data_IF_471309072176
#
_entry.id   IF_471309072176
#
_cell.length_a   1.000
_cell.length_b   1.000
_cell.length_c   1.000
_cell.angle_alpha   90.00
_cell.angle_beta   90.00
_cell.angle_gamma   90.00
#
_symmetry.space_group_name_H-M   'P 1'
#
loop_
_entity.id
_entity.type
_entity.pdbx_description
1 polymer ?
#
# COMPACT_ATOMS: atom_id res chain seq x y z
N UNK A 1 -20.88 -36.08 -4.01
CA UNK A 1 -20.74 -35.38 -2.99
C UNK A 1 -19.23 -34.91 -2.54
N UNK A 2 -18.40 -35.60 -2.16
CA UNK A 2 -17.31 -35.98 -1.55
C UNK A 2 -16.32 -34.84 -2.48
N UNK A 3 -16.61 -35.29 -3.78
CA UNK A 3 -15.49 -34.52 -4.74
C UNK A 3 -15.86 -32.76 -4.74
N UNK A 4 -17.03 -32.57 -4.72
CA UNK A 4 -17.47 -31.43 -4.83
C UNK A 4 -17.30 -30.69 -3.57
N UNK A 5 -17.27 -30.80 -2.08
CA UNK A 5 -16.90 -30.11 -1.27
C UNK A 5 -14.90 -29.90 -0.89
N UNK A 6 -14.46 -30.75 -1.51
CA UNK A 6 -13.07 -30.73 -1.73
C UNK A 6 -12.65 -29.59 -2.16
N UNK A 7 -13.62 -29.46 -3.97
CA UNK A 7 -13.30 -28.30 -4.84
C UNK A 7 -13.81 -27.10 -3.84
N UNK A 8 -14.66 -26.79 -3.57
CA UNK A 8 -15.27 -25.65 -2.80
C UNK A 8 -14.21 -25.35 -1.78
N UNK A 9 -13.27 -26.62 -0.92
CA UNK A 9 -12.50 -25.30 0.18
C UNK A 9 -10.95 -25.20 -0.55
N UNK A 10 -10.92 -26.26 -1.65
CA UNK A 10 -9.83 -25.28 -2.38
C UNK A 10 -9.94 -24.32 -2.83
N UNK A 11 -11.16 -23.75 -3.48
CA UNK A 11 -11.25 -22.55 -3.78
C UNK A 11 -11.40 -21.39 -2.74
N UNK A 12 -11.82 -21.94 -1.79
CA UNK A 12 -11.95 -20.80 -0.58
C UNK A 12 -10.77 -20.65 -0.17
N UNK A 13 -9.55 -21.29 -0.24
CA UNK A 13 -8.07 -21.19 0.53
C UNK A 13 -7.50 -20.25 -0.69
N UNK A 14 -8.11 -20.41 -1.45
CA UNK A 14 -7.11 -19.64 -2.94
C UNK A 14 -7.53 -18.00 -3.10
N UNK A 15 -8.87 -18.28 -2.34
CA UNK A 15 -9.72 -17.13 -2.00
C UNK A 15 -9.09 -16.01 -1.20
N UNK A 16 -8.36 -16.77 -0.09
CA UNK A 16 -8.21 -16.16 1.27
C UNK A 16 -6.06 -16.08 1.26
N UNK A 17 -5.99 -16.62 -0.24
CA UNK A 17 -4.44 -16.89 -0.07
C UNK A 17 -3.82 -15.23 0.39
N UNK A 18 -4.46 -14.31 -0.94
CA UNK A 18 -3.71 -13.13 -0.83
C UNK A 18 -4.14 -12.26 0.54
N UNK A 19 -4.88 -12.73 1.60
CA UNK A 19 -4.97 -12.06 2.72
C UNK A 19 -3.77 -12.47 3.61
N UNK A 20 -3.94 -14.30 3.85
CA UNK A 20 -3.09 -14.63 4.33
C UNK A 20 -1.10 -14.37 4.11
N UNK A 21 -1.11 -14.32 2.82
CA UNK A 21 -0.33 -14.20 2.62
C UNK A 21 0.74 -12.58 3.00
N UNK A 22 -0.33 -11.64 2.28
CA UNK A 22 -0.41 -10.08 2.73
C UNK A 22 -0.21 -10.32 4.33
N UNK A 23 -0.83 -11.15 5.32
CA UNK A 23 -0.55 -10.80 6.98
C UNK A 23 1.07 -10.89 7.22
N UNK A 24 1.88 -11.55 6.47
CA UNK A 24 3.57 -12.05 6.59
C UNK A 24 4.22 -10.95 6.09
N UNK A 25 3.66 -9.64 5.76
CA UNK A 25 3.88 -8.31 5.63
C UNK A 25 5.05 -7.77 6.71
N UNK A 26 6.53 -7.50 6.89
CA UNK A 26 6.86 -6.90 8.17
C UNK A 26 7.86 -6.24 7.21
N UNK A 27 7.47 -5.11 6.20
CA UNK A 27 8.45 -3.58 5.70
C UNK A 27 8.35 -2.30 5.85
N UNK A 28 9.06 -1.57 5.70
CA UNK A 28 9.44 -0.18 5.71
C UNK A 28 10.04 0.73 4.48
N UNK A 29 9.33 1.99 4.06
CA UNK A 29 9.81 2.25 2.79
C UNK A 29 10.03 4.24 2.67
N UNK A 30 10.37 4.93 2.13
CA UNK A 30 10.96 5.88 2.07
C UNK A 30 10.58 6.58 0.72
N UNK A 31 9.60 7.69 0.75
CA UNK A 31 9.95 8.09 -0.85
C UNK A 31 9.91 9.61 -0.62
N UNK A 32 10.69 10.66 -0.77
CA UNK A 32 10.53 11.70 -0.87
C UNK A 32 10.46 12.53 -2.25
N UNK A 33 10.24 13.08 -2.87
CA UNK A 33 9.87 14.35 -4.14
C UNK A 33 9.74 16.00 -3.26
N UNK A 34 9.79 16.98 -4.60
CA UNK A 34 10.07 18.13 -4.15
C UNK A 34 8.33 18.60 -3.75
N UNK A 35 8.10 18.14 -3.62
CA UNK A 35 6.47 17.99 -2.99
C UNK A 35 5.97 17.52 -1.69
N UNK A 36 6.72 16.28 -1.92
CA UNK A 36 5.70 15.15 -0.90
C UNK A 36 7.14 14.73 0.16
N UNK A 37 7.05 14.08 1.03
CA UNK A 37 7.90 13.02 1.69
C UNK A 37 6.65 12.17 2.69
N UNK A 38 7.30 11.09 2.02
CA UNK A 38 6.51 9.98 2.40
C UNK A 38 7.25 8.71 3.19
N UNK A 39 5.99 8.10 4.12
CA UNK A 39 6.39 7.16 4.41
C UNK A 39 5.60 5.85 4.97
N UNK A 40 6.06 4.73 4.46
CA UNK A 40 5.11 3.71 4.02
C UNK A 40 5.58 2.17 5.11
N UNK A 41 4.73 2.12 5.70
CA UNK A 41 4.99 0.13 6.10
C UNK A 41 4.14 -0.40 6.21
N UNK A 42 4.48 -1.52 6.66
CA UNK A 42 3.12 -3.01 6.79
C UNK A 42 3.87 -4.14 7.95
N UNK A 43 2.86 -4.29 8.86
CA UNK A 43 2.88 -4.82 9.89
C UNK A 43 2.17 -5.84 9.86
N UNK A 44 2.15 -7.20 9.48
CA UNK A 44 1.13 -8.13 10.24
C UNK A 44 -0.47 -8.09 9.23
N UNK A 45 -0.13 -7.75 8.03
CA UNK A 45 -0.79 -7.59 6.97
C UNK A 45 -1.71 -6.19 7.05
N UNK A 46 -1.48 -4.92 8.52
CA UNK A 46 -1.51 -3.62 8.59
C UNK A 46 -0.94 -2.79 8.02
N UNK A 47 -1.21 -1.55 7.12
CA UNK A 47 -0.33 -1.05 6.26
C UNK A 47 -0.98 0.54 6.71
N UNK A 48 0.20 1.17 6.76
CA UNK A 48 0.13 2.76 7.19
C UNK A 48 0.96 3.39 6.24
N UNK A 49 0.43 4.82 6.08
CA UNK A 49 1.06 5.46 5.27
C UNK A 49 1.07 6.98 5.49
N UNK A 50 2.18 7.54 5.64
CA UNK A 50 2.33 8.88 6.28
C UNK A 50 2.86 9.51 4.71
N UNK A 51 2.24 10.80 4.64
CA UNK A 51 2.14 11.65 3.77
C UNK A 51 2.36 13.19 3.88
N UNK A 52 3.67 13.71 3.83
CA UNK A 52 3.95 14.89 4.82
C UNK A 52 3.71 16.20 3.33
N UNK A 53 2.74 16.69 3.09
CA UNK A 53 2.73 17.70 1.96
C UNK A 53 3.60 18.68 2.06
N UNK A 54 3.80 19.55 1.50
CA UNK A 54 5.09 20.49 1.29
C UNK A 54 6.20 20.38 2.35
N UNK A 55 7.00 19.36 2.77
CA UNK A 55 7.79 19.37 3.48
C UNK A 55 8.76 20.07 4.34
N UNK A 56 8.95 21.21 3.50
CA UNK A 56 9.65 22.30 3.40
C UNK A 56 9.12 23.70 4.26
N UNK A 57 7.81 23.89 4.22
CA UNK A 57 6.56 24.07 4.67
C UNK A 57 6.52 23.56 5.98
N UNK A 58 6.33 23.67 7.02
CA UNK A 58 5.57 23.12 7.93
C UNK A 58 4.28 23.06 7.93
N UNK A 59 3.47 22.36 7.46
CA UNK A 59 2.16 22.19 6.92
C UNK A 59 1.43 20.95 7.40
N UNK A 60 2.16 20.04 8.52
CA UNK A 60 1.55 19.10 9.14
C UNK A 60 1.82 17.94 8.48
N UNK A 61 0.83 16.15 7.87
CA UNK A 61 0.29 15.91 7.24
C UNK A 61 -0.60 14.46 6.88
N UNK A 62 -1.00 14.00 6.08
CA UNK A 62 -2.00 12.81 5.92
C UNK A 62 -1.20 11.55 6.56
N UNK A 63 -2.38 10.85 6.85
CA UNK A 63 -2.07 9.36 7.55
C UNK A 63 -2.99 8.37 6.75
N UNK A 64 -2.96 7.23 6.11
CA UNK A 64 -3.24 6.26 5.39
C UNK A 64 -3.73 5.31 6.32
N UNK A 65 -4.53 4.44 6.71
CA UNK A 65 -4.26 2.91 7.23
C UNK A 65 -5.34 2.27 6.54
N UNK A 66 -4.77 0.77 6.55
CA UNK A 66 -5.42 -0.35 4.94
C UNK A 66 -4.84 -1.42 5.68
N UNK A 67 -5.40 -2.55 5.27
CA UNK A 67 -5.33 -3.50 5.01
C UNK A 67 -4.65 -4.06 4.03
N UNK A 68 -3.72 -4.86 4.24
CA UNK A 68 -2.44 -5.29 3.01
C UNK A 68 -2.46 -6.68 2.43
N UNK A 69 -3.03 -6.98 1.31
CA UNK A 69 -3.05 -8.36 0.75
C UNK A 69 -1.98 -8.14 -0.69
N UNK A 70 -1.35 -9.38 -0.33
CA UNK A 70 -0.47 -9.98 -1.74
C UNK A 70 -1.09 -11.32 -2.14
N UNK A 71 -0.45 -10.71 -3.78
CA UNK A 71 -0.99 -12.19 -4.15
C UNK A 71 0.08 -12.03 -5.64
N UNK A 72 0.87 -12.98 -6.05
CA UNK A 72 1.37 -13.28 -7.76
C UNK A 72 2.48 -12.14 -7.97
N UNK A 73 3.15 -11.35 -7.06
CA UNK A 73 4.20 -10.74 -6.96
C UNK A 73 2.99 -9.12 -6.94
N UNK A 74 2.10 -9.00 -6.76
CA UNK A 74 1.19 -7.58 -6.56
C UNK A 74 0.37 -7.49 -5.26
N UNK A 75 0.83 -6.42 -4.80
CA UNK A 75 0.25 -6.27 -3.57
C UNK A 75 -1.12 -5.26 -3.94
N UNK A 76 -2.17 -5.51 -2.91
CA UNK A 76 -3.41 -4.17 -3.13
C UNK A 76 -3.35 -3.69 -1.60
N UNK A 77 -3.84 -2.63 -0.81
CA UNK A 77 -4.30 -2.24 0.43
C UNK A 77 -5.46 -1.53 0.08
N UNK A 78 -6.87 -2.05 0.55
CA UNK A 78 -7.91 -1.37 1.55
C UNK A 78 -7.48 -0.85 2.41
N UNK A 79 -8.20 0.99 1.91
CA UNK A 79 -8.20 1.65 2.87
C UNK A 79 -8.78 1.56 3.70
N UNK A 80 -9.01 1.64 4.72
CA UNK A 80 -9.62 1.03 6.29
C UNK A 80 -9.98 2.91 7.00
N UNK A 81 -9.28 3.38 6.97
CA UNK A 81 -9.07 5.16 7.72
C UNK A 81 -8.19 6.16 6.75
N UNK A 82 -8.37 7.01 7.54
CA UNK A 82 -7.89 8.30 6.79
C UNK A 82 -7.77 9.81 7.63
N UNK A 83 -6.25 10.22 8.19
CA UNK A 83 -6.21 11.27 9.10
C UNK A 83 -5.78 12.33 7.72
N UNK A 84 -6.13 13.99 8.78
CA UNK A 84 -5.76 14.98 7.85
C UNK A 84 -4.96 15.71 9.26
N UNK A 85 -4.13 15.84 9.08
CA UNK A 85 -3.44 16.49 10.53
C UNK A 85 -3.00 17.67 9.59
N UNK A 86 -3.45 18.70 8.81
CA UNK A 86 -2.52 19.25 7.72
C UNK A 86 -2.83 20.64 8.74
N UNK A 87 -2.08 21.50 8.52
CA UNK A 87 -2.45 23.41 8.77
C UNK A 87 -3.26 24.05 8.35
N UNK A 88 -2.81 23.73 6.31
CA UNK A 88 -3.08 24.51 6.03
C UNK A 88 -3.80 23.85 3.90
N UNK A 89 -4.99 24.33 4.04
CA UNK A 89 -5.14 23.97 2.20
C UNK A 89 -4.36 24.26 1.33
N UNK A 90 -3.49 23.59 0.93
CA UNK A 90 -2.16 23.67 0.01
C UNK A 90 -2.90 22.92 -1.72
N UNK A 91 -2.16 22.91 -2.61
CA UNK A 91 -2.46 22.06 -3.78
C UNK A 91 -1.60 20.72 -3.43
N UNK A 92 -0.43 20.47 -2.50
CA UNK A 92 0.04 19.24 -2.37
C UNK A 92 -0.86 18.66 -1.29
N UNK A 93 -1.32 19.41 0.11
CA UNK A 93 -2.35 19.19 1.17
C UNK A 93 -3.36 18.38 -0.30
N UNK A 94 -3.99 19.06 -0.52
CA UNK A 94 -5.16 18.83 -1.73
C UNK A 94 -5.03 17.41 -2.31
N UNK A 95 -3.60 16.88 -3.00
CA UNK A 95 -3.20 15.98 -3.63
C UNK A 95 -3.05 14.86 -2.59
N UNK A 96 -2.40 14.37 -1.93
CA UNK A 96 -2.69 14.10 -0.14
C UNK A 96 -4.20 13.47 -0.15
N UNK A 97 -4.53 14.55 0.41
CA UNK A 97 -6.05 14.08 0.55
C UNK A 97 -6.94 13.87 -0.69
N UNK A 98 -6.66 13.74 -1.88
CA UNK A 98 -7.56 13.42 -3.18
C UNK A 98 -7.15 12.12 -3.26
N UNK A 99 -5.37 11.73 -2.81
CA UNK A 99 -5.07 10.48 -3.07
C UNK A 99 -5.12 9.52 -2.34
N UNK A 100 -5.43 9.96 -0.66
CA UNK A 100 -6.21 9.73 0.41
C UNK A 100 -7.82 9.21 0.26
N UNK A 101 -9.03 10.36 -0.49
CA UNK A 101 -10.30 10.37 -0.39
C UNK A 101 -10.89 9.97 -1.60
N UNK A 102 -10.04 9.39 -2.66
CA UNK A 102 -10.74 9.12 -3.98
C UNK A 102 -11.14 7.46 -3.55
N UNK A 103 -12.36 7.15 -3.36
CA UNK A 103 -13.13 6.34 -2.42
C UNK A 103 -12.88 5.24 -1.84
N UNK A 104 -13.79 4.61 -1.10
CA UNK A 104 -13.72 3.52 -0.01
C UNK A 104 -12.91 2.19 -0.57
N UNK A 105 -12.33 2.13 -2.00
CA UNK A 105 -12.14 1.56 -2.28
C UNK A 105 -10.73 1.88 -3.19
N UNK A 106 -9.46 1.44 -3.05
CA UNK A 106 -8.35 1.47 -3.81
C UNK A 106 -7.42 0.72 -3.93
N UNK A 107 -7.54 0.22 -4.72
CA UNK A 107 -6.33 -1.21 -5.46
C UNK A 107 -5.66 -0.26 -5.60
N UNK A 108 -3.80 0.13 -4.98
CA UNK A 108 -2.54 0.52 -5.44
C UNK A 108 -1.85 -1.15 -5.92
N UNK A 109 -1.87 -0.89 -6.95
CA UNK A 109 -1.19 -1.99 -7.63
C UNK A 109 1.16 -2.13 -7.32
N UNK A 110 1.02 -2.43 -6.34
CA UNK A 110 2.62 -2.69 -5.46
C UNK A 110 3.58 -4.06 -6.70
N UNK A 111 3.94 -3.59 -7.39
CA UNK A 111 4.96 -4.78 -8.39
C UNK A 111 5.86 -4.96 -7.65
N UNK A 112 6.73 -6.27 -7.06
CA UNK A 112 8.25 -6.53 -6.77
C UNK A 112 8.34 -6.44 -8.15
N UNK A 113 9.77 -5.11 -7.98
CA UNK A 113 10.98 -5.24 -9.58
C UNK A 113 11.95 -6.26 -8.79
N UNK A 114 12.66 -6.14 -7.61
CA UNK A 114 13.33 -7.04 -7.24
C UNK A 114 13.15 -7.30 -5.77
N UNK A 115 14.45 -7.65 -5.27
CA UNK A 115 14.55 -7.91 -4.03
C UNK A 115 14.54 -6.69 -3.11
N UNK A 116 14.32 -5.83 -3.19
CA UNK A 116 14.59 -4.31 -2.60
C UNK A 116 13.81 -3.35 -3.32
N UNK A 117 13.09 -3.28 -4.14
CA UNK A 117 12.17 -2.47 -4.93
C UNK A 117 11.03 -2.66 -5.23
N UNK A 118 10.17 -2.04 -4.71
CA UNK A 118 8.79 -2.32 -5.17
C UNK A 118 8.17 -1.20 -6.52
N UNK A 119 7.28 -1.36 -7.68
CA UNK A 119 7.01 -0.60 -7.96
C UNK A 119 5.63 -0.01 -8.30
N UNK A 120 5.15 1.12 -7.87
CA UNK A 120 4.00 1.76 -7.83
C UNK A 120 3.21 2.50 -9.18
N UNK A 121 2.58 1.97 -9.88
CA UNK A 121 2.11 2.90 -11.20
C UNK A 121 0.64 3.05 -11.33
N UNK A 122 0.78 5.21 -11.00
CA UNK A 122 -0.65 5.05 -11.05
C UNK A 122 -0.89 5.74 -12.79
N UNK A 123 -2.19 5.70 -13.22
CA UNK A 123 -2.44 6.03 -14.48
C UNK A 123 -3.68 7.78 -14.76
N UNK A 124 -4.18 7.94 -13.60
CA UNK A 124 -5.20 8.62 -13.24
C UNK A 124 -4.65 9.40 -11.48
N UNK A 125 -4.67 10.89 -11.50
CA UNK A 125 -5.32 11.74 -12.55
C UNK A 125 -4.15 12.36 -13.70
N UNK A 126 -2.72 11.58 -13.12
CA UNK A 126 -1.62 11.29 -14.18
C UNK A 126 -0.81 10.59 -14.18
N UNK A 127 0.05 9.91 -14.94
CA UNK A 127 0.55 8.98 -15.25
C UNK A 127 2.12 8.93 -14.53
N UNK A 128 2.08 8.24 -13.27
CA UNK A 128 3.58 8.31 -12.76
C UNK A 128 3.81 7.00 -12.24
N UNK A 129 5.40 6.67 -12.34
CA UNK A 129 6.15 5.63 -11.76
C UNK A 129 6.67 5.64 -10.47
N UNK A 130 6.09 4.92 -9.51
CA UNK A 130 7.46 4.98 -8.45
C UNK A 130 7.82 4.17 -8.23
N UNK A 131 9.50 4.02 -8.35
CA UNK A 131 10.17 3.03 -7.98
C UNK A 131 10.92 3.55 -6.94
N UNK A 132 10.26 2.16 -5.65
CA UNK A 132 10.47 2.37 -4.13
C UNK A 132 11.16 1.70 -3.22
N UNK A 133 12.62 1.93 -2.97
CA UNK A 133 13.13 0.95 -2.35
C UNK A 133 12.52 0.64 -0.79
N UNK A 134 12.56 -0.74 -0.46
CA UNK A 134 12.10 -0.67 1.01
C UNK A 134 13.28 -2.06 1.48
N UNK A 135 12.89 -1.81 2.57
CA UNK A 135 13.38 -2.89 3.64
C UNK A 135 12.54 -3.91 4.60
N UNK A 136 12.62 -4.83 4.48
CA UNK A 136 11.60 -5.76 5.30
C UNK A 136 11.60 -7.10 4.38
N UNK A 137 9.91 -7.34 4.72
CA UNK A 137 9.21 -8.73 3.94
C UNK A 137 8.21 -8.67 3.59
N UNK A 138 7.74 -8.34 2.50
CA UNK A 138 6.70 -8.24 1.61
C UNK A 138 4.82 -8.66 2.13
N UNK A 139 5.72 -10.16 2.10
CA UNK A 139 5.04 -11.15 2.23
C UNK A 139 5.15 -12.61 2.73
N UNK A 140 4.40 -13.55 3.63
CA UNK A 140 4.85 -14.50 3.91
C UNK A 140 5.71 -15.29 2.81
N UNK A 141 5.43 -15.53 1.53
CA UNK A 141 6.20 -16.22 0.50
C UNK A 141 7.54 -15.76 0.03
N UNK A 142 7.69 -14.28 0.37
CA UNK A 142 8.87 -13.56 0.26
C UNK A 142 10.06 -14.25 1.16
N UNK A 143 9.95 -14.72 2.07
CA UNK A 143 10.96 -15.17 2.72
C UNK A 143 12.19 -16.25 2.78
N UNK A 144 11.92 -16.75 1.70
CA UNK A 144 13.03 -17.42 1.17
C UNK A 144 13.62 -17.31 -0.28
N UNK A 145 13.79 -16.07 -0.74
CA UNK A 145 14.63 -15.57 -1.82
C UNK A 145 15.62 -14.07 -1.57
#
# INVERSE_FOLDING_TARGET
MKKFKYLVIALLILMLYPVINGMGCDFNYKYINPSHEQFGSCKFGQYTLIDYPNPKQDNGYTVLKGLYFYAFGNAAVLVVDTEDHTKKITDAAIESLNWTNERFWRQFNLKRLDNKTMVSYKSSPKKELHVIPYDGTLSLTDSDH
#
